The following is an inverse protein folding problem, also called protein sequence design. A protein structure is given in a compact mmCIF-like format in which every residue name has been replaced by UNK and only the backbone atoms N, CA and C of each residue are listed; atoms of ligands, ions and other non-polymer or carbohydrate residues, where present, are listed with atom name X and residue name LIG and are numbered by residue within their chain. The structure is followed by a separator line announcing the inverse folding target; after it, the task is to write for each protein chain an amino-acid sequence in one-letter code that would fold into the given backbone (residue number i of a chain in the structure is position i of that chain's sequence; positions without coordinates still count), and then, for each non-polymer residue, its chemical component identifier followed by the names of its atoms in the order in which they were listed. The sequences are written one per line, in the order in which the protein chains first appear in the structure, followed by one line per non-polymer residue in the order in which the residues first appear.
data_IF_690141258560
#
_entry.id   IF_690141258560
#
_cell.length_a   1.000
_cell.length_b   1.000
_cell.length_c   1.000
_cell.angle_alpha   90.00
_cell.angle_beta   90.00
_cell.angle_gamma   90.00
#
_symmetry.space_group_name_H-M   'P 1'
#
loop_
_entity.id
_entity.type
_entity.pdbx_description
1 polymer ?
2 non-polymer ?
3 non-polymer ?
4 water ?
#
# COMPACT_ATOMS: atom_id res chain seq x y z
N UNK A 1 -14.69 16.78 -4.03
CA UNK A 1 -15.81 17.52 -4.67
C UNK A 1 -16.43 16.66 -5.78
N UNK A 2 -17.76 16.61 -5.81
CA UNK A 2 -18.50 15.75 -6.75
C UNK A 2 -18.60 16.36 -8.16
N UNK A 3 -18.69 15.48 -9.15
CA UNK A 3 -18.89 15.83 -10.56
C UNK A 3 -20.30 15.35 -10.91
N UNK A 4 -21.14 16.26 -11.38
CA UNK A 4 -22.60 16.04 -11.41
C UNK A 4 -23.22 15.69 -12.78
N UNK A 5 -22.53 16.02 -13.87
CA UNK A 5 -22.98 15.62 -15.22
C UNK A 5 -21.95 14.81 -16.02
N UNK A 6 -20.80 14.50 -15.43
CA UNK A 6 -19.71 13.87 -16.18
C UNK A 6 -19.88 12.36 -16.38
N UNK A 7 -19.26 11.85 -17.43
CA UNK A 7 -19.27 10.41 -17.74
C UNK A 7 -18.13 10.04 -18.67
N UNK A 8 -17.74 8.76 -18.70
CA UNK A 8 -16.62 8.30 -19.55
C UNK A 8 -16.85 6.90 -20.08
N UNK A 9 -16.21 6.58 -21.21
CA UNK A 9 -16.29 5.24 -21.79
C UNK A 9 -14.98 4.48 -21.58
N UNK A 10 -15.10 3.18 -21.30
CA UNK A 10 -13.94 2.28 -21.15
C UNK A 10 -14.30 0.98 -21.86
N UNK A 11 -13.57 0.65 -22.93
CA UNK A 11 -13.79 -0.57 -23.72
C UNK A 11 -15.27 -0.75 -24.11
N UNK A 12 -15.86 0.33 -24.61
CA UNK A 12 -17.23 0.32 -25.11
C UNK A 12 -18.32 0.25 -24.06
N UNK A 13 -17.96 0.58 -22.80
CA UNK A 13 -18.89 0.56 -21.69
C UNK A 13 -18.90 1.92 -21.00
N UNK A 14 -20.10 2.49 -20.84
CA UNK A 14 -20.27 3.84 -20.31
C UNK A 14 -20.31 3.81 -18.78
N UNK A 15 -19.72 4.84 -18.18
CA UNK A 15 -19.62 4.99 -16.73
C UNK A 15 -20.01 6.41 -16.33
N UNK A 16 -21.02 6.50 -15.46
CA UNK A 16 -21.42 7.73 -14.78
C UNK A 16 -20.35 8.06 -13.74
N UNK A 17 -19.90 9.31 -13.68
CA UNK A 17 -18.89 9.73 -12.72
C UNK A 17 -19.55 10.42 -11.54
N UNK A 18 -19.48 9.83 -10.35
CA UNK A 18 -20.08 10.43 -9.16
C UNK A 18 -19.19 11.50 -8.56
N UNK A 19 -17.92 11.18 -8.37
CA UNK A 19 -16.94 12.13 -7.85
C UNK A 19 -15.51 11.66 -8.05
N UNK A 20 -14.58 12.58 -7.84
CA UNK A 20 -13.15 12.30 -7.86
C UNK A 20 -12.68 12.01 -6.44
N UNK A 21 -11.99 10.89 -6.24
CA UNK A 21 -11.64 10.39 -4.90
C UNK A 21 -10.14 10.25 -4.71
N UNK A 22 -9.37 11.07 -5.40
CA UNK A 22 -7.92 10.92 -5.42
C UNK A 22 -7.26 11.47 -6.67
N UNK A 23 -5.97 11.81 -6.53
CA UNK A 23 -5.19 12.39 -7.62
C UNK A 23 -3.67 12.33 -7.36
N UNK A 24 -2.93 11.80 -8.33
CA UNK A 24 -1.49 12.01 -8.45
C UNK A 24 -1.24 13.20 -9.39
N UNK A 25 -0.03 13.31 -9.91
CA UNK A 25 0.31 14.39 -10.84
C UNK A 25 -0.40 14.22 -12.16
N UNK A 26 -0.11 13.10 -12.83
CA UNK A 26 -0.70 12.74 -14.13
C UNK A 26 -1.97 11.90 -14.00
N UNK A 27 -2.35 11.52 -12.78
CA UNK A 27 -3.44 10.57 -12.56
C UNK A 27 -4.59 11.09 -11.69
N UNK A 28 -5.76 10.48 -11.88
CA UNK A 28 -6.96 10.78 -11.11
C UNK A 28 -7.68 9.48 -10.78
N UNK A 29 -8.41 9.44 -9.66
CA UNK A 29 -9.30 8.29 -9.36
C UNK A 29 -10.72 8.80 -9.24
N UNK A 30 -11.67 8.06 -9.83
CA UNK A 30 -13.10 8.45 -9.82
C UNK A 30 -13.96 7.35 -9.24
N UNK A 31 -14.90 7.75 -8.37
CA UNK A 31 -16.03 6.90 -7.97
C UNK A 31 -17.04 6.92 -9.11
N UNK A 32 -17.32 5.75 -9.70
CA UNK A 32 -18.17 5.67 -10.90
C UNK A 32 -19.19 4.54 -10.85
N UNK A 33 -20.22 4.65 -11.70
CA UNK A 33 -21.23 3.61 -11.87
C UNK A 33 -21.27 3.13 -13.31
N UNK A 34 -21.40 1.82 -13.53
CA UNK A 34 -21.59 1.29 -14.89
C UNK A 34 -23.07 1.39 -15.32
N UNK A 35 -23.39 0.84 -16.49
CA UNK A 35 -24.77 0.90 -17.03
C UNK A 35 -25.80 0.27 -16.09
N UNK A 36 -25.40 -0.78 -15.36
CA UNK A 36 -26.27 -1.48 -14.40
C UNK A 36 -26.16 -0.93 -12.96
N UNK A 37 -25.61 0.27 -12.81
CA UNK A 37 -25.47 0.95 -11.54
C UNK A 37 -24.64 0.20 -10.52
N UNK A 38 -23.64 -0.54 -11.00
CA UNK A 38 -22.64 -1.16 -10.15
C UNK A 38 -21.50 -0.18 -9.95
N UNK A 39 -20.97 -0.13 -8.74
CA UNK A 39 -19.94 0.85 -8.40
C UNK A 39 -18.52 0.32 -8.60
N UNK A 40 -17.66 1.23 -9.06
CA UNK A 40 -16.25 0.97 -9.28
C UNK A 40 -15.45 2.24 -8.99
N UNK A 41 -14.15 2.06 -8.92
CA UNK A 41 -13.19 3.17 -8.97
C UNK A 41 -12.49 3.07 -10.31
N UNK A 42 -12.40 4.17 -11.04
CA UNK A 42 -11.59 4.20 -12.26
C UNK A 42 -10.37 5.06 -12.02
N UNK A 43 -9.20 4.46 -12.22
CA UNK A 43 -7.94 5.20 -12.25
C UNK A 43 -7.72 5.67 -13.67
N UNK A 44 -7.49 6.97 -13.84
CA UNK A 44 -7.09 7.55 -15.12
C UNK A 44 -5.62 7.97 -14.99
N UNK A 45 -4.81 7.65 -16.00
CA UNK A 45 -3.42 8.12 -16.05
C UNK A 45 -3.21 8.78 -17.41
N UNK A 46 -2.75 10.03 -17.39
CA UNK A 46 -2.36 10.72 -18.61
C UNK A 46 -0.91 10.35 -18.93
N UNK A 47 -0.69 9.94 -20.18
CA UNK A 47 0.62 9.49 -20.64
C UNK A 47 1.31 10.54 -21.52
N UNK A 48 0.69 11.69 -21.70
CA UNK A 48 1.10 12.65 -22.73
C UNK A 48 2.53 13.18 -22.58
N UNK A 49 3.07 13.16 -21.36
CA UNK A 49 4.45 13.60 -21.10
C UNK A 49 5.30 12.51 -20.43
N UNK A 50 4.95 11.25 -20.67
CA UNK A 50 5.66 10.10 -20.11
C UNK A 50 6.57 9.49 -21.17
N UNK A 51 7.82 9.21 -20.81
CA UNK A 51 8.82 8.62 -21.71
C UNK A 51 8.71 7.09 -21.71
N UNK A 52 9.39 6.44 -22.66
CA UNK A 52 9.24 5.00 -22.88
C UNK A 52 9.51 4.12 -21.67
N UNK A 53 10.48 4.52 -20.86
CA UNK A 53 10.80 3.83 -19.61
C UNK A 53 9.59 3.84 -18.66
N UNK A 54 9.09 5.04 -18.39
CA UNK A 54 7.92 5.26 -17.55
C UNK A 54 6.72 4.47 -18.07
N UNK A 55 6.47 4.58 -19.38
CA UNK A 55 5.39 3.86 -20.05
C UNK A 55 5.50 2.39 -19.81
N UNK A 56 6.69 1.84 -20.02
CA UNK A 56 6.89 0.40 -19.86
C UNK A 56 6.68 -0.07 -18.41
N UNK A 57 7.00 0.78 -17.43
CA UNK A 57 6.72 0.45 -16.02
C UNK A 57 5.21 0.41 -15.71
N UNK A 58 4.44 1.31 -16.32
CA UNK A 58 2.97 1.23 -16.24
C UNK A 58 2.45 -0.03 -16.89
N UNK A 59 2.92 -0.35 -18.08
CA UNK A 59 2.54 -1.59 -18.77
C UNK A 59 2.83 -2.81 -17.90
N UNK A 60 3.99 -2.82 -17.26
CA UNK A 60 4.41 -3.94 -16.42
C UNK A 60 3.51 -4.12 -15.20
N UNK A 61 3.25 -3.02 -14.48
CA UNK A 61 2.37 -3.10 -13.33
C UNK A 61 0.96 -3.56 -13.69
N UNK A 62 0.43 -3.12 -14.82
CA UNK A 62 -0.89 -3.54 -15.25
C UNK A 62 -0.90 -5.04 -15.56
N UNK A 63 0.08 -5.53 -16.31
CA UNK A 63 0.16 -6.98 -16.62
C UNK A 63 0.18 -7.82 -15.36
N UNK A 64 1.02 -7.39 -14.42
CA UNK A 64 1.18 -8.11 -13.16
C UNK A 64 -0.06 -8.06 -12.27
N UNK A 65 -0.72 -6.90 -12.19
CA UNK A 65 -1.98 -6.78 -11.45
C UNK A 65 -3.08 -7.64 -12.09
N UNK A 66 -3.15 -7.69 -13.41
CA UNK A 66 -4.13 -8.52 -14.09
C UNK A 66 -3.87 -9.99 -13.80
N UNK A 67 -2.60 -10.41 -13.81
CA UNK A 67 -2.27 -11.80 -13.45
C UNK A 67 -2.55 -12.14 -11.97
N UNK A 68 -1.97 -11.36 -11.06
CA UNK A 68 -1.91 -11.70 -9.64
C UNK A 68 -3.21 -11.61 -8.87
N UNK A 69 -4.20 -10.91 -9.41
CA UNK A 69 -5.51 -10.80 -8.77
C UNK A 69 -6.22 -12.16 -8.72
N UNK A 70 -5.89 -13.05 -9.64
CA UNK A 70 -6.40 -14.43 -9.64
C UNK A 70 -5.75 -15.33 -8.59
N UNK A 71 -4.58 -14.93 -8.08
CA UNK A 71 -3.82 -15.71 -7.10
C UNK A 71 -4.17 -15.40 -5.65
N UNK A 72 -4.84 -14.29 -5.41
CA UNK A 72 -5.23 -13.92 -4.06
C UNK A 72 -6.38 -12.94 -4.13
N UNK A 73 -7.29 -13.04 -3.17
CA UNK A 73 -8.37 -12.06 -3.03
C UNK A 73 -7.95 -10.85 -2.16
N UNK A 74 -6.69 -10.78 -1.72
CA UNK A 74 -6.16 -9.63 -0.99
C UNK A 74 -5.44 -8.65 -1.89
N UNK A 75 -5.56 -8.85 -3.20
CA UNK A 75 -5.12 -7.88 -4.18
C UNK A 75 -6.37 -7.30 -4.81
N UNK A 76 -6.34 -5.99 -5.06
CA UNK A 76 -7.50 -5.27 -5.60
C UNK A 76 -7.90 -5.83 -6.97
N UNK A 77 -9.21 -5.92 -7.24
CA UNK A 77 -9.66 -6.40 -8.55
C UNK A 77 -9.41 -5.31 -9.59
N UNK A 78 -9.04 -5.77 -10.78
CA UNK A 78 -8.91 -4.97 -11.98
C UNK A 78 -9.84 -5.63 -12.97
N UNK A 79 -11.02 -5.07 -13.14
CA UNK A 79 -12.06 -5.67 -13.97
C UNK A 79 -11.83 -5.47 -15.46
N UNK A 80 -11.27 -4.33 -15.81
CA UNK A 80 -11.00 -4.01 -17.21
C UNK A 80 -10.05 -2.84 -17.26
N UNK A 81 -9.47 -2.62 -18.43
CA UNK A 81 -8.71 -1.43 -18.69
C UNK A 81 -8.70 -1.11 -20.17
N UNK A 82 -8.44 0.16 -20.46
CA UNK A 82 -8.27 0.64 -21.83
C UNK A 82 -6.95 1.39 -21.84
N UNK A 83 -6.19 1.19 -22.90
CA UNK A 83 -4.83 1.69 -22.97
C UNK A 83 -4.53 2.16 -24.40
N UNK A 84 -4.29 3.46 -24.51
CA UNK A 84 -3.93 4.10 -25.78
C UNK A 84 -2.60 4.79 -25.57
N UNK A 85 -2.15 5.51 -26.60
CA UNK A 85 -0.92 6.29 -26.50
C UNK A 85 -1.07 7.49 -25.56
N UNK A 86 -2.28 8.04 -25.46
CA UNK A 86 -2.54 9.22 -24.63
C UNK A 86 -2.86 8.91 -23.17
N UNK A 87 -3.55 7.79 -22.91
CA UNK A 87 -4.04 7.51 -21.56
C UNK A 87 -4.21 6.04 -21.22
N UNK A 88 -4.35 5.78 -19.92
CA UNK A 88 -4.83 4.51 -19.38
C UNK A 88 -6.05 4.75 -18.50
N UNK A 89 -7.12 3.99 -18.75
CA UNK A 89 -8.25 3.87 -17.81
C UNK A 89 -8.21 2.47 -17.19
N UNK A 90 -8.25 2.37 -15.88
CA UNK A 90 -8.35 1.09 -15.18
C UNK A 90 -9.63 1.05 -14.36
N UNK A 91 -10.47 0.04 -14.61
CA UNK A 91 -11.71 -0.13 -13.88
C UNK A 91 -11.46 -1.11 -12.75
N UNK A 92 -11.58 -0.61 -11.51
CA UNK A 92 -11.12 -1.33 -10.34
C UNK A 92 -12.17 -1.42 -9.26
N UNK A 93 -11.96 -2.39 -8.37
CA UNK A 93 -12.78 -2.59 -7.17
C UNK A 93 -12.86 -1.32 -6.33
N UNK A 94 -14.06 -1.00 -5.85
CA UNK A 94 -14.28 0.17 -5.00
C UNK A 94 -14.15 -0.21 -3.53
N UNK A 95 -13.55 0.68 -2.74
CA UNK A 95 -13.55 0.61 -1.26
C UNK A 95 -13.97 1.94 -0.66
N UNK A 96 -14.62 1.92 0.50
CA UNK A 96 -15.10 3.18 1.10
C UNK A 96 -13.98 3.97 1.78
N UNK A 97 -12.88 3.31 2.12
CA UNK A 97 -11.76 3.96 2.79
C UNK A 97 -10.47 3.16 2.66
N UNK A 98 -9.33 3.86 2.68
CA UNK A 98 -8.01 3.22 2.73
C UNK A 98 -7.54 3.10 4.18
N UNK A 99 -6.53 2.26 4.41
CA UNK A 99 -6.09 2.00 5.78
C UNK A 99 -5.49 3.23 6.44
N UNK A 100 -4.84 4.07 5.66
CA UNK A 100 -4.24 5.27 6.23
C UNK A 100 -5.30 6.13 6.88
N UNK A 101 -6.35 6.47 6.13
CA UNK A 101 -7.41 7.32 6.63
C UNK A 101 -8.15 6.68 7.79
N UNK A 102 -8.41 5.38 7.68
CA UNK A 102 -9.05 4.62 8.77
C UNK A 102 -8.25 4.69 10.08
N UNK A 103 -6.93 4.52 10.00
CA UNK A 103 -6.07 4.59 11.19
C UNK A 103 -5.96 6.00 11.78
N UNK A 104 -6.06 7.03 10.94
CA UNK A 104 -6.06 8.42 11.41
C UNK A 104 -7.26 8.73 12.30
N UNK A 105 -8.42 8.17 11.96
CA UNK A 105 -9.63 8.32 12.74
C UNK A 105 -9.93 7.19 13.73
N UNK A 106 -8.92 6.42 14.12
CA UNK A 106 -9.05 5.39 15.16
C UNK A 106 -7.89 5.49 16.13
N UNK A 107 -8.17 5.87 17.37
CA UNK A 107 -7.13 5.89 18.42
C UNK A 107 -6.91 4.46 18.93
N UNK A 108 -7.97 3.86 19.48
CA UNK A 108 -7.96 2.48 19.95
C UNK A 108 -8.47 1.61 18.81
N UNK A 109 -7.59 0.77 18.28
CA UNK A 109 -7.97 -0.24 17.31
C UNK A 109 -8.20 -1.58 18.04
N UNK A 110 -9.22 -2.30 17.60
CA UNK A 110 -9.60 -3.57 18.20
C UNK A 110 -8.50 -4.62 17.92
N UNK A 111 -8.00 -5.32 18.95
CA UNK A 111 -7.00 -6.40 18.78
C UNK A 111 -7.32 -7.44 17.69
N UNK A 112 -8.59 -7.84 17.61
CA UNK A 112 -9.07 -8.78 16.59
C UNK A 112 -8.97 -8.18 15.18
N UNK A 113 -9.37 -6.91 15.07
CA UNK A 113 -9.32 -6.16 13.81
C UNK A 113 -7.88 -6.04 13.30
N UNK A 114 -6.97 -5.68 14.21
CA UNK A 114 -5.54 -5.55 13.94
C UNK A 114 -4.92 -6.84 13.42
N UNK A 115 -5.24 -7.95 14.09
CA UNK A 115 -4.78 -9.28 13.67
C UNK A 115 -5.31 -9.64 12.29
N UNK A 116 -6.58 -9.31 12.04
CA UNK A 116 -7.22 -9.59 10.76
C UNK A 116 -6.59 -8.81 9.62
N UNK A 117 -6.31 -7.54 9.86
CA UNK A 117 -5.62 -6.71 8.88
C UNK A 117 -4.19 -7.17 8.62
N UNK A 118 -3.48 -7.49 9.70
CA UNK A 118 -2.13 -8.05 9.62
C UNK A 118 -2.09 -9.27 8.69
N UNK A 119 -3.02 -10.21 8.90
CA UNK A 119 -3.13 -11.37 8.03
C UNK A 119 -3.33 -10.97 6.57
N UNK A 120 -4.27 -10.06 6.32
CA UNK A 120 -4.61 -9.62 4.96
C UNK A 120 -3.36 -9.07 4.24
N UNK A 121 -2.67 -8.15 4.92
CA UNK A 121 -1.41 -7.58 4.45
C UNK A 121 -0.36 -8.63 4.11
N UNK A 122 -0.12 -9.54 5.06
CA UNK A 122 0.86 -10.63 4.85
C UNK A 122 0.55 -11.46 3.62
N UNK A 123 -0.71 -11.84 3.45
CA UNK A 123 -1.13 -12.64 2.29
C UNK A 123 -0.92 -11.89 0.96
N UNK A 124 -1.29 -10.62 0.92
CA UNK A 124 -1.08 -9.79 -0.28
C UNK A 124 0.41 -9.72 -0.66
N UNK A 125 1.24 -9.36 0.33
CA UNK A 125 2.67 -9.16 0.10
C UNK A 125 3.34 -10.49 -0.22
N UNK A 126 2.97 -11.54 0.48
CA UNK A 126 3.46 -12.88 0.17
C UNK A 126 3.21 -13.22 -1.29
N UNK A 127 2.04 -12.84 -1.80
CA UNK A 127 1.69 -13.16 -3.18
C UNK A 127 2.61 -12.47 -4.20
N UNK A 128 2.85 -11.18 -4.02
CA UNK A 128 3.72 -10.48 -4.95
C UNK A 128 5.16 -11.00 -4.87
N UNK A 129 5.64 -11.31 -3.66
CA UNK A 129 6.97 -11.92 -3.45
C UNK A 129 7.11 -13.25 -4.20
N UNK A 130 6.05 -14.06 -4.18
CA UNK A 130 6.04 -15.33 -4.93
C UNK A 130 6.19 -15.18 -6.45
N UNK A 131 5.95 -13.99 -7.00
CA UNK A 131 6.21 -13.72 -8.43
C UNK A 131 7.40 -12.78 -8.66
N UNK A 132 8.30 -12.73 -7.69
CA UNK A 132 9.52 -11.96 -7.80
C UNK A 132 9.41 -10.46 -7.56
N UNK A 133 8.25 -10.00 -7.13
CA UNK A 133 8.01 -8.57 -6.93
C UNK A 133 8.20 -8.22 -5.46
N UNK A 134 9.13 -7.30 -5.19
CA UNK A 134 9.27 -6.67 -3.88
C UNK A 134 8.71 -5.28 -4.06
N UNK A 135 7.72 -4.91 -3.26
CA UNK A 135 7.03 -3.63 -3.42
C UNK A 135 7.99 -2.47 -3.17
N UNK A 136 8.71 -2.55 -2.06
CA UNK A 136 9.77 -1.59 -1.73
C UNK A 136 9.32 -0.20 -1.27
N UNK A 137 8.03 -0.02 -1.02
CA UNK A 137 7.48 1.26 -0.55
C UNK A 137 6.07 1.10 0.04
N UNK A 138 5.93 0.20 1.01
CA UNK A 138 4.64 -0.09 1.61
C UNK A 138 4.33 0.91 2.70
N UNK A 139 3.15 1.53 2.58
CA UNK A 139 2.60 2.40 3.59
C UNK A 139 1.13 1.97 3.76
N UNK A 140 0.45 2.44 4.81
CA UNK A 140 -0.98 2.14 4.95
C UNK A 140 -1.82 2.56 3.76
N UNK A 141 -1.44 3.66 3.09
CA UNK A 141 -2.16 4.17 1.91
C UNK A 141 -2.19 3.19 0.73
N UNK A 142 -1.25 2.25 0.69
CA UNK A 142 -1.23 1.22 -0.35
C UNK A 142 -2.28 0.11 -0.12
N UNK A 143 -3.02 0.17 1.00
CA UNK A 143 -4.04 -0.80 1.34
C UNK A 143 -5.43 -0.17 1.41
N UNK A 144 -6.37 -0.82 0.73
CA UNK A 144 -7.74 -0.36 0.62
C UNK A 144 -8.63 -1.28 1.43
N UNK A 145 -9.54 -0.73 2.24
CA UNK A 145 -10.47 -1.57 2.99
C UNK A 145 -11.73 -1.77 2.12
N UNK A 146 -12.04 -3.04 1.84
CA UNK A 146 -13.22 -3.42 1.06
C UNK A 146 -13.96 -4.45 1.89
N UNK A 147 -15.03 -4.00 2.55
CA UNK A 147 -15.85 -4.86 3.43
C UNK A 147 -15.01 -5.61 4.44
N UNK A 148 -14.24 -4.85 5.22
CA UNK A 148 -13.37 -5.39 6.25
C UNK A 148 -12.10 -6.09 5.80
N UNK A 149 -11.93 -6.32 4.50
CA UNK A 149 -10.77 -7.03 4.00
C UNK A 149 -9.81 -6.01 3.40
N UNK A 150 -8.53 -6.10 3.74
CA UNK A 150 -7.52 -5.24 3.09
C UNK A 150 -7.16 -5.78 1.72
N UNK A 151 -7.11 -4.88 0.74
CA UNK A 151 -6.67 -5.17 -0.62
C UNK A 151 -5.47 -4.31 -0.90
N UNK A 152 -4.39 -4.94 -1.37
CA UNK A 152 -3.23 -4.22 -1.90
C UNK A 152 -3.58 -3.52 -3.23
N UNK A 153 -3.32 -2.23 -3.31
CA UNK A 153 -3.72 -1.37 -4.43
C UNK A 153 -2.70 -1.39 -5.57
N UNK A 154 -1.41 -1.32 -5.22
CA UNK A 154 -0.33 -1.28 -6.20
C UNK A 154 0.86 -2.17 -5.78
N UNK A 155 1.77 -2.41 -6.72
CA UNK A 155 2.94 -3.28 -6.51
C UNK A 155 4.29 -2.53 -6.51
N UNK A 156 4.26 -1.20 -6.45
CA UNK A 156 5.48 -0.38 -6.41
C UNK A 156 6.34 -0.38 -7.66
N UNK A 157 5.77 -0.84 -8.78
CA UNK A 157 6.50 -1.07 -10.04
C UNK A 157 6.60 0.21 -10.88
N UNK A 158 5.51 0.95 -10.96
CA UNK A 158 5.42 2.14 -11.80
C UNK A 158 6.30 3.29 -11.28
N UNK A 159 6.85 4.05 -12.22
CA UNK A 159 7.66 5.25 -11.93
C UNK A 159 6.71 6.42 -11.65
N UNK A 160 6.85 7.03 -10.47
CA UNK A 160 6.02 8.17 -10.08
C UNK A 160 6.36 9.39 -10.94
N UNK A 161 5.39 10.30 -11.09
CA UNK A 161 5.56 11.52 -11.89
C UNK A 161 5.14 12.79 -11.10
N UNK A 162 5.49 13.95 -11.64
CA UNK A 162 5.40 15.24 -10.95
C UNK A 162 4.41 16.21 -11.62
N UNK A 163 3.61 16.97 -10.83
CA UNK A 163 2.69 17.92 -11.47
C UNK A 163 3.40 19.14 -12.10
N UNK A 164 3.77 18.97 -13.37
CA UNK A 164 4.20 20.09 -14.23
C UNK A 164 2.99 20.70 -14.97
N UNK A 165 1.82 20.04 -14.86
CA UNK A 165 0.52 20.71 -14.99
C UNK A 165 0.47 21.79 -13.91
N UNK A 166 0.87 21.40 -12.70
CA UNK A 166 1.01 22.28 -11.53
C UNK A 166 -0.40 22.59 -11.02
N UNK A 167 -0.68 23.83 -10.61
CA UNK A 167 -1.70 24.10 -9.58
C UNK A 167 -1.47 23.06 -8.47
N UNK A 168 -0.24 23.07 -7.94
CA UNK A 168 0.31 21.94 -7.16
C UNK A 168 -0.29 21.80 -5.75
N UNK A 169 -0.74 20.59 -5.45
CA UNK A 169 -1.16 20.21 -4.09
C UNK A 169 -0.93 18.70 -3.93
N UNK A 170 -0.49 18.29 -2.74
CA UNK A 170 -0.15 16.89 -2.45
C UNK A 170 -0.52 16.51 -1.00
N UNK A 171 -0.28 15.25 -0.62
CA UNK A 171 -0.83 14.67 0.63
C UNK A 171 0.20 14.35 1.72
N UNK A 172 -0.33 14.15 2.93
CA UNK A 172 0.48 13.96 4.15
C UNK A 172 1.61 12.95 4.02
N UNK A 173 1.30 11.79 3.42
CA UNK A 173 2.17 10.61 3.53
C UNK A 173 2.85 10.12 2.22
N UNK A 174 2.84 10.94 1.17
CA UNK A 174 3.42 10.54 -0.13
C UNK A 174 4.96 10.52 -0.08
N UNK A 175 5.56 11.59 0.45
CA UNK A 175 7.01 11.67 0.61
C UNK A 175 7.59 10.79 1.71
N UNK A 177 9.24 8.97 4.94
CA UNK A 177 10.30 7.96 5.16
C UNK A 177 10.07 7.15 6.45
N UNK A 178 8.91 7.31 7.08
CA UNK A 178 8.63 6.65 8.37
C UNK A 178 8.48 5.12 8.26
N UNK A 179 8.28 4.61 7.04
CA UNK A 179 8.14 3.17 6.81
C UNK A 179 9.36 2.56 6.10
N UNK A 180 10.43 3.33 6.01
CA UNK A 180 11.58 3.00 5.17
C UNK A 180 12.58 2.15 5.97
N UNK A 181 13.14 1.11 5.34
CA UNK A 181 14.12 0.26 6.01
C UNK A 181 15.59 0.77 5.97
N UNK A 182 16.44 0.31 6.91
CA UNK A 182 17.83 0.81 6.98
C UNK A 182 18.65 0.58 5.71
N UNK A 183 18.54 -0.63 5.17
CA UNK A 183 19.24 -1.01 3.93
C UNK A 183 18.83 -0.18 2.71
N UNK A 184 17.60 0.34 2.69
CA UNK A 184 17.17 1.26 1.64
C UNK A 184 17.90 2.60 1.75
N UNK A 185 18.14 3.05 2.99
CA UNK A 185 18.78 4.32 3.27
C UNK A 185 20.29 4.26 2.96
N UNK A 186 20.93 3.15 3.36
CA UNK A 186 22.31 2.87 2.92
C UNK A 186 22.43 2.81 1.39
N UNK A 187 21.51 2.09 0.74
CA UNK A 187 21.57 1.73 -0.70
C UNK A 187 21.91 2.91 -1.62
N UNK A 188 21.28 4.05 -1.38
CA UNK A 188 21.77 5.33 -1.93
C UNK A 188 21.55 6.44 -0.91
N UNK A 199 21.47 -3.91 -6.90
CA UNK A 199 20.13 -3.84 -6.36
C UNK A 199 20.12 -3.76 -4.81
N UNK A 200 20.38 -4.89 -4.14
CA UNK A 200 20.26 -5.05 -2.67
C UNK A 200 18.82 -4.84 -2.11
N UNK A 201 17.81 -5.06 -2.95
CA UNK A 201 16.39 -4.98 -2.55
C UNK A 201 15.89 -6.42 -2.48
N UNK A 202 15.62 -6.87 -1.25
CA UNK A 202 15.13 -8.21 -0.98
C UNK A 202 13.73 -8.15 -0.39
N UNK A 203 13.01 -9.28 -0.40
CA UNK A 203 11.71 -9.38 0.29
C UNK A 203 11.70 -8.83 1.73
N UNK A 204 12.83 -8.91 2.41
CA UNK A 204 12.95 -8.41 3.79
C UNK A 204 12.68 -6.92 3.91
N UNK A 205 12.91 -6.14 2.86
CA UNK A 205 12.56 -4.70 2.86
C UNK A 205 11.08 -4.47 3.19
N UNK A 206 10.23 -5.28 2.58
CA UNK A 206 8.80 -5.23 2.79
C UNK A 206 8.39 -5.64 4.22
N UNK A 207 9.12 -6.58 4.84
CA UNK A 207 8.83 -7.00 6.22
C UNK A 207 9.05 -5.85 7.21
N UNK A 208 10.11 -5.06 7.03
CA UNK A 208 10.33 -3.88 7.86
C UNK A 208 9.12 -2.91 7.73
N UNK A 209 8.70 -2.63 6.49
CA UNK A 209 7.60 -1.69 6.25
C UNK A 209 6.28 -2.19 6.85
N UNK A 210 5.99 -3.47 6.65
CA UNK A 210 4.83 -4.10 7.28
C UNK A 210 4.92 -4.01 8.80
N UNK A 211 6.09 -4.31 9.35
CA UNK A 211 6.34 -4.16 10.78
C UNK A 211 6.06 -2.76 11.29
N UNK A 212 6.45 -1.74 10.51
CA UNK A 212 6.15 -0.34 10.85
C UNK A 212 4.65 -0.04 10.85
N UNK A 213 3.90 -0.63 9.92
CA UNK A 213 2.44 -0.50 9.90
C UNK A 213 1.83 -1.17 11.13
N UNK A 214 2.27 -2.37 11.46
CA UNK A 214 1.77 -3.09 12.63
C UNK A 214 2.13 -2.36 13.90
N UNK A 215 3.34 -1.78 13.95
CA UNK A 215 3.77 -0.96 15.08
C UNK A 215 2.83 0.23 15.26
N UNK A 216 2.44 0.86 14.15
CA UNK A 216 1.45 1.95 14.20
C UNK A 216 0.14 1.45 14.80
N UNK A 217 -0.35 0.31 14.31
CA UNK A 217 -1.60 -0.27 14.80
C UNK A 217 -1.54 -0.70 16.27
N UNK A 218 -0.35 -1.03 16.75
CA UNK A 218 -0.16 -1.47 18.12
C UNK A 218 0.03 -0.30 19.07
N UNK A 219 1.01 0.56 18.77
CA UNK A 219 1.42 1.63 19.69
C UNK A 219 0.86 3.02 19.37
N UNK A 220 0.27 3.19 18.19
CA UNK A 220 -0.36 4.45 17.80
C UNK A 220 0.55 5.43 17.08
N UNK A 221 1.75 4.99 16.72
CA UNK A 221 2.68 5.77 15.90
C UNK A 221 3.71 4.85 15.24
N UNK A 222 4.39 5.31 14.19
CA UNK A 222 5.54 4.57 13.64
C UNK A 222 6.74 4.72 14.57
N UNK A 223 7.73 3.81 14.51
CA UNK A 223 8.77 3.81 15.55
C UNK A 223 9.66 5.06 15.63
N UNK A 224 9.86 5.76 14.51
CA UNK A 224 10.71 6.96 14.48
C UNK A 224 9.92 8.26 14.27
N UNK A 225 8.60 8.18 14.47
CA UNK A 225 7.68 9.30 14.24
C UNK A 225 8.03 10.51 15.09
N UNK A 226 8.47 10.26 16.31
CA UNK A 226 8.85 11.33 17.25
C UNK A 226 9.93 12.28 16.71
N UNK A 227 10.86 11.75 15.91
CA UNK A 227 11.95 12.56 15.38
C UNK A 227 11.41 13.42 14.23
N UNK A 228 11.18 14.71 14.49
CA UNK A 228 10.79 15.66 13.45
C UNK A 228 11.90 15.89 12.41
N UNK A 229 13.14 16.04 12.90
CA UNK A 229 14.27 16.39 12.05
C UNK A 229 14.68 15.25 11.14
N UNK A 230 14.44 15.42 9.85
CA UNK A 230 14.40 14.31 8.90
C UNK A 230 15.75 13.61 8.69
N UNK A 231 16.86 14.32 8.92
CA UNK A 231 18.17 13.70 8.86
C UNK A 231 18.51 12.94 10.15
N UNK A 232 18.07 13.48 11.30
CA UNK A 232 18.16 12.73 12.56
C UNK A 232 17.33 11.44 12.49
N UNK A 233 16.14 11.50 11.88
CA UNK A 233 15.26 10.34 11.72
C UNK A 233 15.93 9.21 10.92
N UNK A 234 16.49 9.59 9.76
CA UNK A 234 17.20 8.63 8.91
C UNK A 234 18.42 8.04 9.62
N UNK A 235 19.14 8.87 10.35
CA UNK A 235 20.26 8.40 11.16
C UNK A 235 19.81 7.42 12.27
N UNK A 236 18.67 7.69 12.89
CA UNK A 236 18.11 6.80 13.93
C UNK A 236 17.74 5.43 13.37
N UNK A 237 17.17 5.42 12.16
CA UNK A 237 16.77 4.17 11.50
C UNK A 237 17.96 3.24 11.24
N UNK A 238 19.13 3.80 10.94
CA UNK A 238 20.35 3.02 10.62
C UNK A 238 21.15 2.60 11.88
N UNK A 239 21.20 3.49 12.88
CA UNK A 239 22.07 3.32 14.06
C UNK A 239 21.67 2.10 14.92
N UNK A 240 22.52 1.05 14.97
CA UNK A 240 22.22 -0.10 15.84
C UNK A 240 22.06 0.27 17.33
N UNK A 241 22.87 1.22 17.81
CA UNK A 241 22.77 1.71 19.19
C UNK A 241 21.47 2.47 19.51
N UNK A 242 20.80 3.00 18.49
CA UNK A 242 19.46 3.56 18.69
C UNK A 242 18.45 2.45 18.96
N UNK A 243 18.18 2.18 20.23
CA UNK A 243 17.24 1.13 20.64
C UNK A 243 15.79 1.56 20.38
N UNK A 244 15.05 0.77 19.59
CA UNK A 244 13.63 1.02 19.37
C UNK A 244 12.84 0.56 20.61
N UNK A 245 11.86 1.36 21.00
CA UNK A 245 10.98 1.07 22.13
C UNK A 245 9.97 0.00 21.75
N UNK A 246 9.71 -0.93 22.66
CA UNK A 246 8.61 -1.88 22.51
C UNK A 246 7.90 -2.01 23.85
N UNK A 247 7.07 -1.00 24.19
CA UNK A 247 6.32 -1.03 25.45
C UNK A 247 5.53 -2.33 25.68
N UNK A 248 5.54 -2.80 26.93
CA UNK A 248 4.86 -4.05 27.31
C UNK A 248 3.35 -3.97 27.11
N UNK A 249 2.79 -5.04 26.55
CA UNK A 249 1.36 -5.13 26.24
C UNK A 249 0.91 -6.57 26.47
N UNK A 250 -0.41 -6.80 26.64
CA UNK A 250 -0.96 -8.16 26.85
C UNK A 250 -0.58 -9.21 25.80
N UNK A 251 -0.58 -8.80 24.53
CA UNK A 251 -0.28 -9.70 23.42
C UNK A 251 1.23 -9.84 23.29
N UNK A 252 1.78 -10.86 23.94
CA UNK A 252 3.24 -11.09 23.92
C UNK A 252 3.69 -11.59 22.55
N UNK A 253 2.79 -12.27 21.84
CA UNK A 253 3.05 -12.69 20.46
C UNK A 253 3.18 -11.47 19.52
N UNK A 254 2.39 -10.43 19.76
CA UNK A 254 2.46 -9.20 18.97
C UNK A 254 3.76 -8.41 19.21
N UNK A 255 4.16 -8.32 20.48
CA UNK A 255 5.48 -7.79 20.86
C UNK A 255 6.59 -8.51 20.10
N UNK A 256 6.51 -9.84 20.06
CA UNK A 256 7.52 -10.65 19.40
C UNK A 256 7.60 -10.37 17.90
N UNK A 257 6.44 -10.31 17.25
CA UNK A 257 6.35 -10.01 15.81
C UNK A 257 7.04 -8.69 15.48
N UNK A 258 6.76 -7.66 16.28
CA UNK A 258 7.31 -6.32 16.03
C UNK A 258 8.85 -6.25 16.19
N UNK A 259 9.34 -6.87 17.25
CA UNK A 259 10.77 -7.01 17.47
C UNK A 259 11.43 -7.77 16.33
N UNK A 260 10.74 -8.79 15.79
CA UNK A 260 11.28 -9.59 14.69
C UNK A 260 11.29 -8.90 13.34
N UNK A 261 10.24 -8.13 13.05
CA UNK A 261 10.17 -7.33 11.82
C UNK A 261 11.15 -6.16 11.80
N UNK A 262 11.41 -5.57 12.97
CA UNK A 262 12.25 -4.36 13.03
C UNK A 262 13.67 -4.60 13.53
N UNK A 263 14.23 -5.76 13.18
CA UNK A 263 15.67 -5.99 13.23
C UNK A 263 16.32 -5.29 12.02
N UNK A 264 17.31 -4.45 12.27
CA UNK A 264 17.93 -3.64 11.21
C UNK A 264 18.71 -4.48 10.20
N UNK A 265 19.38 -5.53 10.68
CA UNK A 265 20.08 -6.46 9.80
C UNK A 265 19.04 -7.30 9.05
N UNK A 266 18.91 -7.13 7.72
CA UNK A 266 17.88 -7.89 6.99
C UNK A 266 18.11 -9.41 7.03
N UNK A 267 19.36 -9.81 7.15
CA UNK A 267 19.72 -11.23 7.34
C UNK A 267 19.00 -11.81 8.55
N UNK A 268 19.06 -11.08 9.67
CA UNK A 268 18.47 -11.51 10.94
C UNK A 268 16.99 -11.20 11.08
N UNK A 269 16.46 -10.37 10.19
CA UNK A 269 15.07 -9.99 10.20
C UNK A 269 14.22 -11.15 9.70
N UNK A 270 13.03 -11.28 10.28
CA UNK A 270 12.12 -12.39 10.00
C UNK A 270 11.61 -12.35 8.54
N UNK A 271 11.28 -13.53 8.00
CA UNK A 271 10.72 -13.65 6.64
C UNK A 271 9.19 -13.74 6.65
N UNK A 272 8.58 -13.56 5.48
CA UNK A 272 7.13 -13.60 5.32
C UNK A 272 6.59 -15.01 5.58
N UNK A 273 7.22 -16.07 5.00
CA UNK A 273 6.74 -17.41 5.34
C UNK A 273 6.81 -17.73 6.84
N UNK A 274 7.85 -17.22 7.51
CA UNK A 274 7.99 -17.37 8.97
C UNK A 274 6.88 -16.63 9.71
N UNK A 275 6.65 -15.37 9.33
CA UNK A 275 5.54 -14.56 9.87
C UNK A 275 4.16 -15.22 9.74
N UNK A 276 3.95 -15.94 8.64
CA UNK A 276 2.68 -16.62 8.40
C UNK A 276 2.45 -17.78 9.37
N UNK A 277 3.55 -18.42 9.82
CA UNK A 277 3.49 -19.52 10.81
C UNK A 277 3.70 -19.06 12.25
N UNK A 278 3.73 -17.74 12.47
CA UNK A 278 3.97 -17.17 13.79
C UNK A 278 2.71 -17.31 14.65
N UNK A 279 2.88 -17.54 15.97
CA UNK A 279 1.70 -17.74 16.84
C UNK A 279 0.69 -16.58 16.91
N UNK A 280 1.16 -15.34 16.74
CA UNK A 280 0.27 -14.18 16.56
C UNK A 280 -0.80 -14.41 15.48
N UNK A 281 -0.42 -14.99 14.35
CA UNK A 281 -1.34 -15.28 13.24
C UNK A 281 -2.11 -16.60 13.45
N UNK A 282 -1.50 -17.56 14.12
CA UNK A 282 -1.99 -18.94 14.14
C UNK A 282 -2.73 -19.38 15.42
N UNK A 283 -2.30 -18.90 16.60
CA UNK A 283 -2.86 -19.42 17.86
C UNK A 283 -4.23 -18.79 18.10
N UNK A 284 -5.26 -19.64 18.21
CA UNK A 284 -6.63 -19.21 18.47
C UNK A 284 -6.79 -18.69 19.90
N UNK A 285 -6.86 -17.36 20.02
CA UNK A 285 -7.05 -16.69 21.31
C UNK A 285 -8.45 -16.94 21.92
N UNK A 286 -9.44 -17.18 21.07
CA UNK A 286 -10.82 -17.40 21.51
C UNK A 286 -10.97 -18.67 22.37
N UNK A 287 -11.65 -18.56 23.53
CA UNK A 287 -12.17 -19.76 24.21
C UNK A 287 -13.27 -20.44 23.40
#
# INVERSE_FOLDING_TARGET
ENLYFQSMSVKGRIYSILKQIGSGGSSKVFQVLNEKKQIYAIKYVNLEEADNQTLDSYRNEIAYLNKLQQHSDKIIRLYDYEITDQYIYMVMEYGNIDLNSWLKKKKSIDPWERKSYWKNMLEAVHTIHQHGIVHSDLKPANFLIVDGMLKLIDFGIANQMQPDTTSVVKDSQVGXVNYMPPEAIKDMSSSRENGKSKSKISPKSDVWSLGCILYYMTYGKTPFQQIINQISKLHAIIDPNHEIEFPDIPEKDLQDVLKCCLKRDPKQRISIPELLAHPYVQIQTHP
#
